data_IF_565176397102
#
_entry.id   IF_565176397102
#
_cell.length_a   1.000
_cell.length_b   1.000
_cell.length_c   1.000
_cell.angle_alpha   90.00
_cell.angle_beta   90.00
_cell.angle_gamma   90.00
#
_symmetry.space_group_name_H-M   'P 1'
#
loop_
_entity.id
_entity.type
_entity.pdbx_description
1 polymer ?
#
# COMPACT_ATOMS: atom_id res chain seq x y z
N UNK A 1 1.34 13.37 -8.32
CA UNK A 1 3.39 14.06 -8.26
C UNK A 1 3.90 13.16 -9.06
N UNK A 2 4.37 14.18 -9.85
CA UNK A 2 5.11 13.39 -10.63
C UNK A 2 6.88 14.11 -10.04
N UNK A 3 7.44 13.46 -9.92
CA UNK A 3 9.15 13.32 -8.78
C UNK A 3 10.06 13.09 -10.35
N UNK A 4 10.27 14.24 -11.14
CA UNK A 4 11.18 14.62 -11.87
C UNK A 4 12.70 13.63 -11.63
N UNK A 5 13.30 14.16 -10.40
CA UNK A 5 14.07 13.75 -9.90
C UNK A 5 14.49 13.08 -8.79
N UNK A 6 15.85 12.66 -8.12
CA UNK A 6 16.00 12.48 -6.69
C UNK A 6 15.69 13.41 -5.75
N UNK A 7 14.96 12.99 -4.34
CA UNK A 7 15.32 14.45 -3.76
C UNK A 7 16.19 14.16 -2.06
N UNK A 8 16.97 14.84 -1.85
CA UNK A 8 17.52 14.51 -1.01
C UNK A 8 17.23 15.91 0.37
N UNK A 9 17.69 14.91 1.76
CA UNK A 9 16.98 16.06 2.74
C UNK A 9 17.73 15.93 4.11
N UNK A 10 18.48 16.97 4.70
CA UNK A 10 18.68 17.26 6.02
C UNK A 10 17.45 17.62 7.14
N UNK A 11 17.62 16.56 7.97
CA UNK A 11 16.99 17.43 9.33
C UNK A 11 17.50 17.16 10.54
N UNK A 12 16.96 18.47 11.69
CA UNK A 12 17.31 17.92 12.74
C UNK A 12 16.64 17.42 13.98
N UNK A 13 16.81 16.48 14.38
CA UNK A 13 15.88 15.84 15.54
C UNK A 13 16.23 16.72 16.54
N UNK A 14 15.72 17.28 17.40
CA UNK A 14 15.37 18.29 18.61
C UNK A 14 14.56 17.07 19.54
N UNK A 15 15.32 17.06 20.64
CA UNK A 15 14.77 16.37 21.70
C UNK A 15 14.85 14.61 21.41
N UNK A 16 15.51 14.23 20.38
CA UNK A 16 15.75 13.25 19.83
C UNK A 16 15.73 11.75 21.02
N UNK A 17 15.72 12.27 22.09
CA UNK A 17 16.16 10.79 23.27
C UNK A 17 14.64 10.01 23.30
N UNK A 18 15.44 8.88 23.00
CA UNK A 18 14.17 8.05 23.20
C UNK A 18 12.97 8.11 21.80
N UNK A 19 13.13 9.00 20.76
CA UNK A 19 12.71 9.36 19.93
C UNK A 19 12.00 8.26 18.54
N UNK A 20 10.98 7.97 18.70
CA UNK A 20 10.26 6.48 17.82
C UNK A 20 9.33 7.36 16.95
N UNK A 21 9.96 7.05 15.44
CA UNK A 21 8.69 6.98 14.49
C UNK A 21 8.14 5.98 13.69
N UNK A 22 6.80 5.96 14.33
CA UNK A 22 5.26 5.30 14.06
C UNK A 22 5.01 5.24 12.84
N UNK A 23 4.64 4.61 11.82
CA UNK A 23 4.36 4.40 10.32
C UNK A 23 2.84 4.03 10.87
N UNK A 24 2.17 4.54 9.40
CA UNK A 24 0.94 4.38 9.43
C UNK A 24 0.20 3.22 8.10
N UNK A 25 0.98 3.00 7.36
CA UNK A 25 1.13 2.38 6.57
C UNK A 25 2.44 2.06 6.46
N UNK A 26 2.12 0.72 5.10
CA UNK A 26 3.21 -0.48 4.92
C UNK A 26 2.71 -1.49 5.82
N UNK A 27 4.04 -2.68 5.02
CA UNK A 27 3.71 -4.20 5.91
C UNK A 27 5.03 -4.02 7.39
N UNK A 28 5.40 -3.43 7.53
CA UNK A 28 6.88 -3.01 8.66
C UNK A 28 6.36 -1.83 9.55
N UNK A 29 6.34 -1.89 10.55
CA UNK A 29 6.35 -0.95 11.57
C UNK A 29 5.21 0.29 11.39
N UNK A 30 4.00 -0.46 11.04
CA UNK A 30 2.55 0.31 11.03
C UNK A 30 1.72 0.08 12.38
N UNK A 31 1.44 0.83 13.33
CA UNK A 31 1.04 1.39 14.28
C UNK A 31 0.03 0.36 14.49
N UNK A 32 -1.06 1.04 13.51
CA UNK A 32 -2.43 0.68 12.63
C UNK A 32 -2.67 -0.46 12.70
N UNK A 33 -1.38 -1.84 11.94
CA UNK A 33 -1.59 -3.24 12.08
C UNK A 33 -1.72 -4.38 13.40
N UNK A 34 -1.25 -3.49 14.39
CA UNK A 34 -1.11 -4.08 15.90
C UNK A 34 -2.05 -3.53 16.46
N UNK A 35 -3.13 -3.15 16.43
CA UNK A 35 -4.59 -2.79 16.93
C UNK A 35 -5.33 -4.04 16.95
N UNK A 36 -5.57 -4.46 18.20
CA UNK A 36 -6.20 -5.56 18.52
C UNK A 36 -7.30 -5.29 18.13
N UNK A 37 -7.60 -6.47 17.44
CA UNK A 37 -9.10 -6.77 16.55
C UNK A 37 -10.73 -6.04 17.13
N UNK A 38 -10.71 -6.45 18.41
CA UNK A 38 -11.90 -5.73 18.90
C UNK A 38 -11.90 -4.28 18.88
N UNK A 39 -10.66 -3.74 19.15
CA UNK A 39 -10.69 -1.73 19.23
C UNK A 39 -10.68 -2.06 17.92
N UNK A 40 -10.20 -2.41 16.31
CA UNK A 40 -10.24 -1.90 14.70
C UNK A 40 -11.80 -2.16 14.82
N UNK A 41 -12.57 -2.95 15.23
CA UNK A 41 -13.99 -3.40 14.95
C UNK A 41 -15.07 -2.01 15.68
N UNK A 42 -14.31 -1.11 16.42
CA UNK A 42 -15.09 0.10 17.27
C UNK A 42 -14.25 1.37 16.54
N UNK A 43 -12.93 1.24 16.29
CA UNK A 43 -12.62 2.71 15.34
C UNK A 43 -12.31 2.82 14.36
N UNK A 44 -13.02 2.20 13.31
CA UNK A 44 -12.99 2.20 11.85
C UNK A 44 -14.46 1.59 11.72
N UNK A 45 -15.00 2.74 10.75
CA UNK A 45 -16.01 1.99 9.69
C UNK A 45 -15.78 0.55 9.24
N UNK A 46 -16.48 -0.03 9.45
CA UNK A 46 -15.96 -1.59 8.75
C UNK A 46 -15.88 -2.90 9.83
N UNK A 47 -15.84 -3.77 9.50
CA UNK A 47 -15.50 -5.09 9.98
C UNK A 47 -13.51 -5.13 10.34
N UNK A 48 -13.08 -6.01 11.28
CA UNK A 48 -11.66 -5.38 11.21
C UNK A 48 -10.94 -6.09 10.41
N UNK A 49 -11.55 -7.79 9.38
CA UNK A 49 -11.57 -8.23 8.78
C UNK A 49 -10.90 -7.15 7.37
N UNK A 50 -11.89 -6.28 6.91
CA UNK A 50 -11.94 -5.62 6.23
C UNK A 50 -10.71 -4.62 6.60
N UNK A 51 -10.65 -4.06 7.24
CA UNK A 51 -9.75 -3.05 7.94
C UNK A 51 -8.22 -3.45 7.92
N UNK A 52 -8.13 -5.14 8.03
CA UNK A 52 -6.63 -5.84 8.07
C UNK A 52 -6.39 -6.03 6.00
N UNK A 53 -7.49 -6.39 5.38
CA UNK A 53 -7.08 -6.55 4.15
C UNK A 53 -6.75 -5.23 3.79
N UNK A 54 -7.38 -3.85 4.24
CA UNK A 54 -6.94 -2.65 3.24
C UNK A 54 -5.54 -2.60 4.11
N UNK A 55 -4.99 -2.62 4.55
CA UNK A 55 -3.56 -2.35 5.16
C UNK A 55 -3.08 -3.12 4.64
N UNK A 56 -3.10 -4.64 4.19
CA UNK A 56 -2.22 -5.16 3.85
C UNK A 56 -2.13 -4.67 2.33
N UNK A 57 -2.65 -4.16 1.90
CA UNK A 57 -3.02 -4.05 0.27
C UNK A 57 -1.21 -2.88 -0.24
N UNK A 58 -0.71 -2.46 0.84
CA UNK A 58 0.14 -1.70 0.36
C UNK A 58 1.89 -2.81 0.84
N UNK A 59 2.17 -3.07 -0.07
CA UNK A 59 3.67 -4.29 0.63
C UNK A 59 4.52 -3.58 0.66
N UNK A 60 4.99 -2.54 0.49
CA UNK A 60 6.09 -1.91 0.57
C UNK A 60 6.33 -0.84 2.03
N UNK A 61 7.35 -1.19 2.47
CA UNK A 61 7.54 -0.03 4.11
C UNK A 61 8.38 1.50 3.80
N UNK A 62 7.92 2.31 4.72
CA UNK A 62 8.33 3.49 4.76
C UNK A 62 8.58 4.27 3.27
N UNK A 63 8.93 3.59 2.37
CA UNK A 63 8.93 4.43 0.71
C UNK A 63 8.49 3.43 0.27
N UNK A 64 7.13 3.80 -0.69
CA UNK A 64 6.51 3.38 -1.64
C UNK A 64 6.05 4.13 -3.08
N UNK A 65 6.08 3.33 -3.97
CA UNK A 65 5.58 3.82 -4.94
C UNK A 65 4.39 4.59 -5.49
N UNK A 66 4.78 6.40 -5.00
CA UNK A 66 3.75 7.49 -5.06
C UNK A 66 3.26 7.83 -6.34
N UNK A 67 3.46 7.03 -7.76
CA UNK A 67 2.73 6.94 -8.82
C UNK A 67 1.32 6.60 -8.80
N UNK A 68 0.38 7.85 -9.32
CA UNK A 68 -1.12 7.38 -9.15
C UNK A 68 -0.95 5.79 -9.80
N UNK A 69 -1.55 4.84 -8.94
CA UNK A 69 -2.28 3.93 -9.88
C UNK A 69 -3.42 4.16 -10.74
N UNK A 70 -3.25 4.01 -11.79
CA UNK A 70 -4.17 3.75 -12.89
C UNK A 70 -4.77 2.68 -11.91
N UNK A 71 -6.02 2.66 -11.40
CA UNK A 71 -6.60 1.61 -10.83
C UNK A 71 -6.84 0.51 -12.23
N UNK A 72 -6.33 -0.80 -11.55
CA UNK A 72 -6.81 -2.09 -12.20
C UNK A 72 -8.27 -1.85 -12.29
N UNK A 73 -8.85 -1.68 -13.35
CA UNK A 73 -9.78 -1.95 -14.01
C UNK A 73 -9.76 -3.59 -13.93
N UNK A 74 -10.47 -3.81 -12.55
CA UNK A 74 -10.43 -5.77 -12.62
C UNK A 74 -10.87 -6.02 -14.55
N UNK A 75 -10.08 -5.84 -15.15
CA UNK A 75 -10.52 -6.15 -16.79
C UNK A 75 -11.12 -7.86 -16.06
N UNK A 76 -12.43 -8.33 -16.92
CA UNK A 76 -12.32 -9.74 -16.79
C UNK A 76 -11.25 -10.48 -17.82
N UNK A 77 -10.38 -11.18 -17.46
CA UNK A 77 -9.38 -11.88 -18.93
C UNK A 77 -10.27 -12.16 -19.69
N UNK A 78 -10.89 -11.72 -20.68
CA UNK A 78 -11.96 -11.87 -22.38
C UNK A 78 -10.65 -12.80 -22.62
N UNK A 79 -10.55 -14.41 -22.28
CA UNK A 79 -9.41 -14.85 -23.35
C UNK A 79 -10.30 -14.68 -24.59
N UNK A 80 -9.31 -14.09 -25.28
CA UNK A 80 -9.63 -14.07 -26.87
C UNK A 80 -9.52 -15.42 -27.55
N UNK A 81 -10.10 -16.37 -28.11
CA UNK A 81 -9.92 -17.68 -28.39
C UNK A 81 -9.27 -17.40 -29.88
N UNK A 82 -9.00 -16.55 -30.12
CA UNK A 82 -8.07 -16.15 -31.45
C UNK A 82 -7.03 -16.53 -31.92
N UNK A 83 -6.11 -16.43 -31.07
CA UNK A 83 -4.36 -16.88 -31.55
C UNK A 83 -3.91 -17.68 -32.16
N UNK A 84 -5.62 -18.57 -32.38
CA UNK A 84 -5.06 -20.26 -32.47
C UNK A 84 -4.64 -20.55 -34.25
N UNK A 85 -5.29 -19.13 -35.19
CA UNK A 85 -5.94 -19.39 -36.34
C UNK A 85 -4.80 -19.03 -37.44
N UNK A 86 -3.72 -18.04 -36.81
CA UNK A 86 -2.38 -17.76 -37.74
C UNK A 86 -1.52 -18.24 -37.68
N UNK A 87 -1.43 -19.31 -37.15
CA UNK A 87 0.21 -20.14 -37.47
C UNK A 87 0.83 -21.29 -38.25
N UNK A 88 -1.08 -21.09 -39.74
CA UNK A 88 -1.06 -22.12 -40.43
C UNK A 88 -0.68 -21.68 -41.46
N UNK A 89 0.31 -20.49 -42.13
CA UNK A 89 0.99 -20.57 -43.34
C UNK A 89 2.32 -19.90 -43.83
#
# INVERSE_FOLDING_TARGET
VSASSNLYLVGFGINAENNQRNFLAGEEDNVISQIHRPVKELAFPGSAQQVNRLLKNQKQSYFANAQPQQREEERPRKRDPLSSILGSF
#
